data_IF_048905290697
#
_entry.id   IF_048905290697
#
_cell.length_a   1.000
_cell.length_b   1.000
_cell.length_c   1.000
_cell.angle_alpha   90.00
_cell.angle_beta   90.00
_cell.angle_gamma   90.00
#
_symmetry.space_group_name_H-M   'P 1'
#
loop_
_entity.id
_entity.type
_entity.pdbx_description
1 polymer ?
#
# COMPACT_ATOMS: atom_id res chain seq x y z
N UNK A 1 12.64 -43.11 15.84
CA UNK A 1 12.20 -43.01 14.50
C UNK A 1 12.19 -41.83 13.33
N UNK A 2 13.43 -41.31 12.75
CA UNK A 2 13.26 -40.48 11.85
C UNK A 2 12.50 -40.51 10.69
N UNK A 3 11.09 -40.05 10.74
CA UNK A 3 10.60 -39.70 9.84
C UNK A 3 11.21 -38.62 8.64
N UNK A 4 11.53 -39.19 7.29
CA UNK A 4 12.21 -38.11 6.29
C UNK A 4 10.94 -37.58 5.70
N UNK A 5 9.55 -37.86 6.14
CA UNK A 5 8.56 -36.55 5.68
C UNK A 5 8.57 -35.49 6.30
N UNK A 6 9.20 -35.63 7.41
CA UNK A 6 8.88 -34.17 8.45
C UNK A 6 10.01 -33.11 7.95
N UNK A 7 11.05 -33.82 7.61
CA UNK A 7 12.13 -33.02 7.04
C UNK A 7 12.19 -32.40 5.61
N UNK A 8 11.43 -32.85 4.76
CA UNK A 8 10.83 -32.61 3.65
C UNK A 8 9.99 -31.50 3.50
N UNK A 9 9.17 -31.70 4.43
CA UNK A 9 8.14 -30.73 4.93
C UNK A 9 8.57 -29.38 5.35
N UNK A 10 9.87 -29.67 5.75
CA UNK A 10 10.46 -28.25 6.48
C UNK A 10 11.17 -27.47 5.47
N UNK A 11 11.81 -27.83 4.35
CA UNK A 11 12.10 -27.86 3.27
C UNK A 11 11.28 -27.41 1.83
N UNK A 12 10.33 -27.53 2.23
CA UNK A 12 9.75 -27.30 0.81
C UNK A 12 8.59 -26.19 1.47
N UNK A 13 8.85 -24.99 1.31
CA UNK A 13 8.11 -23.85 1.88
C UNK A 13 6.52 -23.68 1.17
N UNK A 14 5.59 -23.48 1.71
CA UNK A 14 4.24 -23.44 1.24
C UNK A 14 3.86 -22.52 0.70
N UNK A 15 3.02 -22.38 -0.52
CA UNK A 15 2.36 -21.09 -1.58
C UNK A 15 2.69 -20.10 -1.09
N UNK A 16 2.12 -20.16 0.16
CA UNK A 16 1.97 -18.59 0.94
C UNK A 16 3.06 -18.14 1.18
N UNK A 17 4.26 -19.32 1.98
CA UNK A 17 5.91 -18.48 2.50
C UNK A 17 6.34 -18.43 1.32
N UNK A 18 6.25 -18.50 0.04
CA UNK A 18 7.26 -18.33 -0.80
C UNK A 18 6.63 -16.70 -1.74
N UNK A 19 5.67 -16.55 -1.42
CA UNK A 19 4.21 -15.57 -1.57
C UNK A 19 4.63 -14.43 -0.91
N UNK A 20 5.05 -14.61 0.46
CA UNK A 20 5.01 -13.63 1.49
C UNK A 20 6.61 -12.98 1.49
N UNK A 21 7.35 -14.02 1.31
CA UNK A 21 9.24 -13.92 0.74
C UNK A 21 9.03 -12.55 -0.34
N UNK A 22 8.52 -12.77 -1.27
CA UNK A 22 8.33 -12.43 -2.35
C UNK A 22 7.96 -10.80 -2.11
N UNK A 23 6.93 -10.66 -1.80
CA UNK A 23 6.41 -9.38 -1.24
C UNK A 23 7.31 -8.84 0.00
N UNK A 24 7.79 -9.33 0.84
CA UNK A 24 8.61 -9.18 1.61
C UNK A 24 10.30 -8.54 1.15
N UNK A 25 9.87 -8.80 -0.18
CA UNK A 25 11.33 -7.78 -0.75
C UNK A 25 11.04 -6.87 -1.23
N UNK A 26 9.48 -6.46 -1.52
CA UNK A 26 9.23 -5.33 -2.27
C UNK A 26 9.43 -4.18 -1.10
N UNK A 27 8.42 -4.79 0.14
CA UNK A 27 8.54 -4.14 1.58
C UNK A 27 10.10 -4.10 2.27
N UNK A 28 11.43 -4.75 1.56
CA UNK A 28 12.18 -4.19 1.74
C UNK A 28 12.81 -3.03 1.07
N UNK A 29 12.21 -2.63 -0.44
CA UNK A 29 12.53 -1.95 -1.22
C UNK A 29 11.88 -0.46 -0.72
N UNK A 30 10.43 -0.54 0.01
CA UNK A 30 9.59 0.59 1.00
C UNK A 30 10.52 1.35 2.05
N UNK A 31 11.20 0.46 2.39
CA UNK A 31 11.76 0.61 3.99
C UNK A 31 12.66 1.11 3.55
N UNK A 32 13.65 0.75 2.10
CA UNK A 32 15.00 1.13 2.08
C UNK A 32 14.47 2.75 1.39
N UNK A 33 13.54 3.35 0.91
CA UNK A 33 12.93 4.15 0.16
C UNK A 33 12.62 5.69 1.70
N UNK A 34 12.35 5.55 2.66
CA UNK A 34 11.92 5.72 3.81
C UNK A 34 12.41 7.50 4.12
N UNK A 35 13.70 7.06 4.29
CA UNK A 35 14.85 8.20 4.45
C UNK A 35 14.08 9.25 3.47
N UNK A 36 14.36 9.01 2.76
CA UNK A 36 14.42 9.74 0.99
C UNK A 36 13.11 10.47 1.19
N UNK A 37 12.00 10.11 1.41
CA UNK A 37 10.62 10.77 1.45
C UNK A 37 10.59 11.63 2.79
N UNK A 38 11.40 11.34 4.01
CA UNK A 38 11.20 11.94 5.43
C UNK A 38 11.78 13.28 5.06
N UNK A 39 12.80 13.38 3.88
CA UNK A 39 13.31 14.56 3.78
C UNK A 39 12.31 15.34 2.54
N UNK A 40 11.12 15.28 2.27
CA UNK A 40 10.72 15.88 1.08
C UNK A 40 9.88 16.95 1.76
N UNK A 41 9.64 18.00 1.30
CA UNK A 41 8.74 19.09 1.54
C UNK A 41 7.04 18.68 1.62
N UNK A 42 6.43 19.63 2.36
CA UNK A 42 5.07 19.50 2.18
C UNK A 42 4.55 19.54 0.61
N UNK A 43 4.74 20.64 0.26
CA UNK A 43 4.62 21.23 -1.10
C UNK A 43 4.90 20.08 -2.04
N UNK A 44 5.98 19.12 -1.86
CA UNK A 44 6.47 18.21 -2.91
C UNK A 44 5.65 17.01 -2.99
N UNK A 45 4.90 16.65 -1.90
CA UNK A 45 3.77 15.34 -2.25
C UNK A 45 2.93 15.37 -3.73
N UNK A 46 2.21 16.56 -4.01
CA UNK A 46 1.61 16.84 -5.22
C UNK A 46 2.68 16.49 -6.58
N UNK A 47 4.18 17.12 -6.58
CA UNK A 47 4.73 16.85 -7.59
C UNK A 47 5.18 15.58 -7.32
N UNK A 48 5.10 14.80 -6.56
CA UNK A 48 5.72 13.53 -6.41
C UNK A 48 4.67 12.60 -7.10
N UNK A 49 3.50 13.05 -6.61
CA UNK A 49 1.90 11.96 -7.41
C UNK A 49 2.37 12.23 -8.57
N UNK A 50 2.35 13.83 -9.45
CA UNK A 50 2.28 14.25 -10.68
C UNK A 50 3.43 13.53 -11.50
N UNK A 51 4.45 13.26 -11.03
CA UNK A 51 6.17 12.36 -11.23
C UNK A 51 5.53 11.18 -11.64
N UNK A 52 4.98 10.42 -10.81
CA UNK A 52 4.61 8.76 -10.73
C UNK A 52 3.19 8.99 -11.91
N UNK A 53 2.22 9.59 -12.14
CA UNK A 53 1.30 9.59 -13.05
C UNK A 53 1.90 9.65 -14.65
N UNK A 54 3.17 10.83 -14.37
CA UNK A 54 3.51 11.18 -15.94
C UNK A 54 4.89 9.69 -16.46
N UNK A 55 5.30 9.01 -15.05
CA UNK A 55 6.21 8.22 -15.56
C UNK A 55 4.91 6.84 -16.20
N UNK A 56 3.72 6.40 -15.32
CA UNK A 56 2.67 5.47 -16.03
C UNK A 56 2.60 6.20 -17.46
N UNK A 57 1.79 7.23 -17.28
CA UNK A 57 1.94 7.69 -19.02
C UNK A 57 2.58 7.41 -19.97
N UNK A 58 4.04 7.44 -19.68
CA UNK A 58 5.55 6.72 -20.59
C UNK A 58 5.92 5.97 -20.77
N UNK A 59 4.47 4.87 -20.14
CA UNK A 59 4.93 3.79 -20.34
C UNK A 59 5.73 2.30 -19.24
N UNK A 60 5.63 3.25 -18.10
CA UNK A 60 6.43 2.74 -16.51
C UNK A 60 4.91 1.91 -16.46
N UNK A 61 5.02 -0.11 -15.77
CA UNK A 61 4.24 -0.65 -15.09
C UNK A 61 4.30 -0.32 -13.75
N UNK A 62 3.00 -0.24 -13.63
CA UNK A 62 2.36 0.14 -11.93
C UNK A 62 3.36 -0.62 -10.99
N UNK A 63 3.07 -1.67 -10.70
CA UNK A 63 4.58 -2.33 -9.95
C UNK A 63 5.62 -1.84 -10.12
N UNK A 64 7.10 -1.32 -11.22
CA UNK A 64 7.32 -0.59 -10.99
C UNK A 64 7.36 0.58 -10.09
N UNK A 65 6.65 0.97 -10.17
CA UNK A 65 6.64 2.80 -9.14
C UNK A 65 5.88 2.48 -7.60
N UNK A 66 5.19 1.07 -7.36
CA UNK A 66 4.90 0.71 -5.99
C UNK A 66 5.46 0.80 -5.23
N UNK A 67 6.84 0.74 -4.92
CA UNK A 67 7.91 1.00 -3.68
C UNK A 67 7.69 2.49 -3.53
N UNK A 68 7.88 3.22 -4.61
CA UNK A 68 8.14 4.84 -4.16
C UNK A 68 6.48 5.41 -3.78
N UNK A 69 5.28 5.09 -3.95
CA UNK A 69 3.96 4.96 -3.90
C UNK A 69 3.54 5.06 -3.03
N UNK A 70 4.13 3.58 -2.07
CA UNK A 70 3.87 3.21 -1.04
C UNK A 70 4.57 3.90 0.06
N UNK A 71 5.63 4.45 -0.35
CA UNK A 71 6.67 4.67 0.79
C UNK A 71 6.15 6.37 0.80
N UNK A 72 5.71 7.08 -0.22
CA UNK A 72 5.18 8.40 -0.15
C UNK A 72 3.71 8.60 0.90
N UNK A 73 2.81 7.38 0.55
CA UNK A 73 1.64 6.84 1.20
C UNK A 73 1.96 6.92 2.52
N UNK A 74 2.69 6.15 3.05
CA UNK A 74 3.56 5.74 4.61
C UNK A 74 4.14 7.48 5.33
N UNK A 75 4.77 8.43 4.37
CA UNK A 75 5.23 9.80 5.45
C UNK A 75 4.21 10.56 5.01
N UNK A 76 3.24 10.36 4.23
CA UNK A 76 1.90 11.41 4.30
C UNK A 76 1.04 11.09 5.18
N UNK A 77 0.56 9.47 5.49
CA UNK A 77 0.17 8.58 6.72
C UNK A 77 0.51 9.42 8.19
N UNK A 78 1.94 9.29 8.29
CA UNK A 78 2.99 9.82 9.36
C UNK A 78 2.77 11.30 9.60
N UNK A 79 2.83 11.97 8.42
CA UNK A 79 2.45 13.58 8.65
C UNK A 79 1.37 13.65 9.31
N UNK A 80 -0.06 13.45 8.58
CA UNK A 80 -1.59 13.43 8.65
C UNK A 80 -2.00 13.31 9.64
N UNK A 81 -1.70 12.08 9.85
CA UNK A 81 -2.32 11.08 11.46
C UNK A 81 -2.03 10.72 11.90
N UNK A 82 -0.45 11.08 12.15
CA UNK A 82 0.97 10.40 13.09
C UNK A 82 0.73 9.17 12.96
N UNK A 83 0.25 8.49 12.18
CA UNK A 83 0.25 6.65 12.15
C UNK A 83 1.01 6.27 10.39
N UNK A 84 2.09 5.70 10.81
CA UNK A 84 3.02 5.26 10.19
C UNK A 84 2.83 3.67 9.76
N UNK A 85 2.23 3.42 8.63
CA UNK A 85 2.48 1.87 7.92
C UNK A 85 3.71 1.18 8.39
N UNK A 86 2.65 -0.18 9.40
CA UNK A 86 3.74 -1.25 9.58
C UNK A 86 4.05 -2.53 8.31
N UNK A 87 5.06 -3.04 8.39
CA UNK A 87 5.35 -4.02 7.71
C UNK A 87 3.87 -4.95 7.41
N UNK A 88 3.49 -5.24 7.95
CA UNK A 88 2.40 -6.24 7.82
C UNK A 88 1.11 -5.19 7.19
N UNK A 89 1.10 -4.40 6.78
CA UNK A 89 0.01 -3.19 6.47
C UNK A 89 0.53 -3.09 4.99
N UNK A 90 1.69 -2.91 4.36
CA UNK A 90 2.60 -2.77 3.64
C UNK A 90 2.23 -4.34 2.70
N UNK A 91 2.80 -5.59 3.27
CA UNK A 91 2.04 -6.71 2.62
C UNK A 91 0.93 -6.47 1.86
N UNK A 92 -0.37 -5.94 3.23
CA UNK A 92 -1.70 -6.40 2.96
C UNK A 92 -2.08 -5.27 1.81
N UNK A 93 -1.39 -4.02 1.67
CA UNK A 93 -1.61 -3.60 0.56
C UNK A 93 -1.08 -3.89 -1.02
N UNK A 94 0.08 -4.74 -0.71
CA UNK A 94 0.51 -5.20 -2.10
C UNK A 94 -0.39 -6.28 -2.30
N UNK A 95 -1.24 -7.22 -1.25
CA UNK A 95 -1.76 -8.23 -1.52
C UNK A 95 -2.94 -7.60 -2.43
N UNK A 96 -3.44 -6.87 -1.52
CA UNK A 96 -4.71 -5.92 -2.30
C UNK A 96 -4.71 -5.28 -3.86
N UNK A 97 -3.62 -4.80 -3.78
CA UNK A 97 -3.23 -4.49 -5.08
C UNK A 97 -3.08 -5.67 -6.55
N UNK A 98 -2.78 -6.85 -6.06
CA UNK A 98 -2.24 -7.86 -6.97
C UNK A 98 -3.61 -8.83 -6.62
N UNK A 99 -4.61 -8.23 -6.12
CA UNK A 99 -6.22 -8.72 -6.56
C UNK A 99 -6.19 -10.08 -5.45
N UNK A 100 -5.20 -9.97 -4.73
CA UNK A 100 -5.49 -10.98 -3.53
C UNK A 100 -6.52 -10.63 -2.52
N UNK A 101 -6.57 -11.96 -1.44
CA UNK A 101 -7.32 -11.75 -0.41
C UNK A 101 -6.09 -11.23 0.61
N UNK A 102 -6.12 -10.38 1.58
CA UNK A 102 -5.36 -10.18 2.47
C UNK A 102 -6.16 -10.42 3.68
N UNK A 103 -6.06 -11.53 4.85
CA UNK A 103 -6.51 -11.95 6.09
C UNK A 103 -5.43 -10.92 6.72
N UNK A 104 -6.28 -10.11 7.82
CA UNK A 104 -5.55 -9.66 8.47
C UNK A 104 -6.70 -9.76 9.85
N UNK A 105 -5.69 -9.62 11.15
CA UNK A 105 -6.21 -9.46 12.54
C UNK A 105 -6.92 -8.18 12.75
N UNK A 106 -8.04 -8.41 13.81
CA UNK A 106 -9.00 -7.51 14.44
C UNK A 106 -7.59 -6.36 15.23
N UNK A 107 -7.51 -5.03 14.52
CA UNK A 107 -6.89 -3.89 15.38
C UNK A 107 -5.62 -3.75 15.00
N UNK A 108 -5.49 -4.60 13.61
CA UNK A 108 -3.90 -4.43 12.58
C UNK A 108 -4.24 -3.38 11.20
N UNK A 109 -5.14 -2.34 12.00
CA UNK A 109 -5.28 -1.05 10.68
C UNK A 109 -5.73 -1.25 9.26
N UNK A 110 -6.74 -2.20 9.34
CA UNK A 110 -7.41 -2.70 7.20
C UNK A 110 -7.60 -0.97 7.55
N UNK A 111 -8.19 -0.57 7.62
CA UNK A 111 -8.85 1.10 6.75
C UNK A 111 -7.63 1.68 6.15
N UNK A 112 -6.65 1.92 7.58
CA UNK A 112 -5.38 2.32 6.94
C UNK A 112 -4.40 1.85 5.70
N UNK A 113 -4.07 0.06 5.46
CA UNK A 113 -3.54 -0.51 5.21
C UNK A 113 -4.54 -0.44 3.22
N UNK A 114 -5.57 -0.44 3.14
CA UNK A 114 -6.30 0.27 2.14
C UNK A 114 -6.18 1.54 1.34
N UNK A 115 -5.18 2.33 2.04
CA UNK A 115 -5.14 3.84 1.63
C UNK A 115 -3.91 3.18 0.53
N UNK A 116 -3.26 2.56 0.91
CA UNK A 116 -1.58 1.96 -0.07
C UNK A 116 -2.82 1.42 -1.54
N UNK A 117 -3.32 0.57 -1.55
CA UNK A 117 -3.62 0.31 -2.72
C UNK A 117 -4.98 1.02 -3.08
N UNK A 118 -5.39 1.96 -2.58
CA UNK A 118 -6.30 2.80 -3.47
C UNK A 118 -5.52 4.22 -4.13
N UNK A 119 -4.44 4.61 -3.02
CA UNK A 119 -3.43 5.22 -3.47
C UNK A 119 -2.86 5.05 -5.03
N UNK A 120 -2.11 3.87 -4.83
CA UNK A 120 -1.42 3.66 -6.14
C UNK A 120 -2.58 3.14 -7.41
N UNK A 121 -3.54 2.48 -7.26
CA UNK A 121 -4.29 1.98 -8.36
C UNK A 121 -5.07 3.56 -8.64
N UNK A 122 -5.12 4.32 -7.88
CA UNK A 122 -6.00 6.13 -8.56
C UNK A 122 -4.80 6.72 -9.59
N UNK A 123 -3.35 6.47 -9.31
CA UNK A 123 -2.48 6.97 -10.26
C UNK A 123 -3.01 6.81 -11.78
N UNK A 124 -3.63 5.97 -11.69
CA UNK A 124 -3.78 5.12 -13.55
C UNK A 124 -4.99 6.09 -13.65
N UNK A 125 -5.61 7.06 -12.74
CA UNK A 125 -6.90 7.72 -13.09
C UNK A 125 -8.58 7.03 -13.88
N UNK A 126 -8.19 5.98 -13.49
CA UNK A 126 -9.44 4.80 -13.72
C UNK A 126 -10.62 4.43 -12.84
N UNK A 127 -10.19 5.32 -11.59
CA UNK A 127 -11.47 5.77 -10.94
C UNK A 127 -11.13 3.94 -9.38
N UNK A 128 -11.28 4.31 -8.52
CA UNK A 128 -10.84 3.20 -7.39
C UNK A 128 -12.52 3.21 -6.61
N UNK A 129 -12.87 2.03 -6.64
CA UNK A 129 -14.40 2.30 -5.96
C UNK A 129 -13.97 1.44 -4.22
N UNK A 130 -13.75 1.81 -3.08
CA UNK A 130 -13.85 1.48 -1.70
C UNK A 130 -15.14 1.29 -1.43
N UNK A 131 -15.36 -0.29 -0.88
CA UNK A 131 -16.29 -0.90 -0.57
C UNK A 131 -16.00 -1.33 0.88
N UNK A 132 -17.28 -0.75 1.76
CA UNK A 132 -17.24 -1.28 3.14
C UNK A 132 -18.59 -1.66 3.64
N UNK A 133 -18.88 -2.29 4.69
CA UNK A 133 -19.89 -3.23 5.25
C UNK A 133 -21.28 -2.29 5.55
N UNK A 134 -21.32 -1.02 5.62
CA UNK A 134 -22.15 -0.07 6.09
C UNK A 134 -21.69 1.18 5.31
N UNK A 135 -22.83 1.76 5.34
CA UNK A 135 -22.64 3.50 5.04
C UNK A 135 -21.90 4.74 6.17
N UNK A 136 -22.13 4.14 7.84
CA UNK A 136 -21.51 4.68 8.58
C UNK A 136 -20.04 4.45 8.40
N UNK A 137 -19.45 3.75 8.49
CA UNK A 137 -18.11 3.02 7.92
C UNK A 137 -17.61 3.91 7.06
N UNK A 138 -18.14 3.48 5.45
CA UNK A 138 -18.00 4.51 3.95
C UNK A 138 -18.02 6.04 4.66
N UNK A 139 -18.66 6.46 5.65
CA UNK A 139 -18.29 7.88 5.50
C UNK A 139 -17.38 8.05 6.77
N UNK A 140 -17.21 7.69 7.75
CA UNK A 140 -16.19 7.81 8.84
C UNK A 140 -14.57 7.63 7.76
N UNK A 141 -14.77 6.48 7.31
CA UNK A 141 -13.25 6.09 6.77
C UNK A 141 -13.33 6.67 5.35
N UNK A 142 -13.84 7.82 4.63
CA UNK A 142 -13.71 8.44 3.45
C UNK A 142 -13.51 9.95 4.21
N UNK A 143 -13.73 10.26 5.25
CA UNK A 143 -13.45 11.65 5.99
C UNK A 143 -12.14 10.90 6.32
N UNK A 144 -11.63 10.37 7.31
CA UNK A 144 -10.30 10.19 7.77
C UNK A 144 -9.34 9.96 6.85
N UNK A 145 -9.59 9.21 6.15
CA UNK A 145 -8.29 8.78 4.73
C UNK A 145 -8.36 9.85 3.90
N UNK A 146 -9.75 10.71 3.78
CA UNK A 146 -10.06 11.19 2.63
C UNK A 146 -8.26 12.53 2.52
N UNK A 147 -8.35 12.95 3.79
CA UNK A 147 -7.31 13.99 4.19
C UNK A 147 -5.99 12.98 3.47
N UNK A 148 -5.42 12.33 4.03
CA UNK A 148 -4.18 11.40 3.29
C UNK A 148 -3.92 11.51 1.81
N UNK A 149 -5.20 11.13 1.12
CA UNK A 149 -5.29 11.20 -0.08
C UNK A 149 -5.27 12.47 -0.91
N UNK A 150 -5.36 13.81 -0.60
CA UNK A 150 -5.82 14.98 -0.91
C UNK A 150 -4.43 15.20 -0.29
N UNK A 151 -3.41 15.32 0.76
CA UNK A 151 -2.50 15.54 0.29
C UNK A 151 -1.45 15.20 -0.41
N UNK A 152 -1.48 14.09 -0.55
CA UNK A 152 -0.90 13.35 -1.49
C UNK A 152 -1.46 13.61 -3.55
N UNK A 153 -2.73 14.51 -3.91
CA UNK A 153 -3.62 14.68 -4.65
C UNK A 153 -3.70 14.02 -5.52
N UNK A 154 -4.14 12.40 -4.53
CA UNK A 154 -5.12 11.49 -5.18
C UNK A 154 -5.98 11.55 -5.30
N UNK A 155 -6.82 12.30 -4.28
CA UNK A 155 -7.87 12.27 -3.66
C UNK A 155 -9.64 12.32 -5.04
N UNK A 156 -9.00 13.77 -5.98
CA UNK A 156 -9.53 14.05 -6.78
C UNK A 156 -10.67 12.86 -7.94
N UNK A 157 -10.22 11.82 -7.78
CA UNK A 157 -9.76 10.63 -8.40
C UNK A 157 -10.10 9.47 -8.12
N UNK A 158 -10.18 9.46 -6.98
CA UNK A 158 -10.46 8.29 -6.27
C UNK A 158 -11.71 8.69 -5.05
N UNK A 159 -12.66 9.62 -4.95
CA UNK A 159 -13.86 9.22 -4.02
C UNK A 159 -15.10 9.76 -5.61
N UNK A 160 -15.41 8.80 -5.79
CA UNK A 160 -16.69 9.53 -6.74
C UNK A 160 -17.95 8.58 -6.06
#
# INVERSE_FOLDING_TARGET
MFNPLNLLSKIIKSGNQKELDRIGKIVNQINGLEKKFENIGNSDFPKKTSELISRLNDGEKINQILPEAFALVREASKRVHNERHFDVQLIGGVALHENKIAEMKTGEGKTLTITLAAYLNALEKKGVHIVTVNDYLAKRDSQNMGCLLYTSDAADEAIG
#
